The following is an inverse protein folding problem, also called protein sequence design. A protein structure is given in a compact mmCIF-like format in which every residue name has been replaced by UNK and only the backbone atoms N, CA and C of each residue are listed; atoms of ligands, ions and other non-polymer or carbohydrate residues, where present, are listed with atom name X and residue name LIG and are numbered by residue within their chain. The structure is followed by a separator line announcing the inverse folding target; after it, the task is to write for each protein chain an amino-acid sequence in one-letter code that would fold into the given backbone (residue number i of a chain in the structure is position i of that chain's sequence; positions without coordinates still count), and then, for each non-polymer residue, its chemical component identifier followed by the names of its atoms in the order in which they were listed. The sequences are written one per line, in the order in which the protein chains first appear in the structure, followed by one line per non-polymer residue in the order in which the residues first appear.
data_IF_698603070658
#
_entry.id   IF_698603070658
#
_cell.length_a   1.000
_cell.length_b   1.000
_cell.length_c   1.000
_cell.angle_alpha   90.00
_cell.angle_beta   90.00
_cell.angle_gamma   90.00
#
_symmetry.space_group_name_H-M   'P 1'
#
loop_
_entity.id
_entity.type
_entity.pdbx_description
1 polymer ?
#
# COMPACT_ATOMS: atom_id res chain seq x y z
N UNK A 1 11.72 12.06 17.24
CA UNK A 1 11.73 13.02 15.45
C UNK A 1 11.01 11.74 15.02
N UNK A 2 10.52 10.96 14.50
CA UNK A 2 10.12 9.85 12.85
C UNK A 2 9.67 10.96 12.07
N UNK A 3 11.04 11.02 11.42
CA UNK A 3 10.84 11.38 10.01
C UNK A 3 9.71 11.34 9.13
N UNK A 4 8.68 12.65 9.42
CA UNK A 4 7.59 13.05 8.29
C UNK A 4 8.14 12.37 6.62
N UNK A 5 8.79 13.08 6.68
CA UNK A 5 9.16 12.34 5.46
C UNK A 5 9.24 10.82 5.06
N UNK A 6 9.46 10.08 5.80
CA UNK A 6 9.60 8.28 5.97
C UNK A 6 8.08 8.63 5.69
N UNK A 7 7.32 8.76 6.48
CA UNK A 7 5.88 8.03 6.79
C UNK A 7 5.05 9.38 5.37
N UNK A 8 5.74 9.75 4.88
CA UNK A 8 5.14 11.00 3.71
C UNK A 8 5.40 9.28 2.31
N UNK A 9 6.60 9.37 2.45
CA UNK A 9 7.06 8.01 1.45
C UNK A 9 6.41 7.08 1.29
N UNK A 10 6.12 6.03 2.90
CA UNK A 10 5.36 5.54 2.67
C UNK A 10 4.09 5.36 2.57
N UNK A 11 3.14 6.70 2.41
CA UNK A 11 1.76 7.12 2.42
C UNK A 11 1.59 6.99 0.65
N UNK A 12 3.00 7.46 0.11
CA UNK A 12 2.99 7.65 -1.65
C UNK A 12 3.02 6.03 -1.78
N UNK A 13 3.68 5.58 -1.29
CA UNK A 13 3.77 3.70 -2.15
C UNK A 13 2.27 3.07 -1.55
N UNK A 14 1.51 3.70 -0.46
CA UNK A 14 -0.04 2.69 0.01
C UNK A 14 -0.70 3.96 -1.04
N UNK A 15 -0.63 5.14 -1.56
CA UNK A 15 -1.67 5.39 -2.71
C UNK A 15 -1.18 4.36 -4.49
N UNK A 16 0.20 4.34 -4.17
CA UNK A 16 0.76 4.09 -5.32
C UNK A 16 0.01 2.10 -5.67
N UNK A 17 -0.03 1.50 -4.54
CA UNK A 17 -0.15 0.07 -4.40
C UNK A 17 -2.04 -0.16 -4.47
N UNK A 18 -2.65 0.85 -4.19
CA UNK A 18 -4.06 1.40 -4.21
C UNK A 18 -4.51 1.23 -5.46
N UNK A 19 -3.64 2.10 -5.94
CA UNK A 19 -3.91 2.65 -7.74
C UNK A 19 -3.61 1.39 -8.42
N UNK A 20 -2.76 1.06 -8.49
CA UNK A 20 -2.16 -1.24 -9.16
C UNK A 20 -3.73 -1.84 -8.66
N UNK A 21 -4.39 -2.05 -7.81
CA UNK A 21 -5.26 -2.89 -6.74
C UNK A 21 -6.01 -2.32 -8.15
N UNK A 22 -6.94 -1.19 -7.79
CA UNK A 22 -7.87 -0.13 -8.57
C UNK A 22 -7.65 -0.97 -10.44
N UNK A 23 -6.71 -0.38 -10.95
CA UNK A 23 -6.57 -0.38 -12.30
C UNK A 23 -6.45 -2.15 -12.70
N UNK A 24 -5.78 -3.18 -11.96
CA UNK A 24 -5.93 -4.49 -11.79
C UNK A 24 -7.68 -5.04 -11.75
N UNK A 25 -8.19 -4.43 -11.00
CA UNK A 25 -9.58 -5.13 -10.34
C UNK A 25 -10.63 -4.94 -11.53
N UNK A 26 -10.44 -3.70 -12.19
CA UNK A 26 -11.10 -2.83 -13.40
C UNK A 26 -10.71 -3.61 -15.11
N UNK A 27 -9.61 -4.79 -14.86
CA UNK A 27 -9.00 -5.57 -16.18
C UNK A 27 -10.56 -6.43 -15.98
N UNK A 28 -10.86 -7.02 -17.16
CA UNK A 28 -11.54 -7.79 -17.63
C UNK A 28 -11.49 -9.43 -17.25
N UNK A 29 -9.82 -9.71 -17.14
CA UNK A 29 -9.42 -10.67 -16.92
C UNK A 29 -8.36 -10.40 -15.50
N UNK A 30 -9.02 -10.58 -14.03
CA UNK A 30 -7.83 -9.70 -13.09
C UNK A 30 -7.25 -10.93 -12.20
N UNK A 31 -5.91 -10.56 -12.21
CA UNK A 31 -5.15 -11.58 -11.93
C UNK A 31 -5.39 -11.80 -10.18
N UNK A 32 -5.91 -12.71 -10.06
CA UNK A 32 -6.40 -12.72 -8.56
C UNK A 32 -4.76 -13.10 -7.33
N UNK A 33 -4.06 -13.59 -8.32
CA UNK A 33 -2.75 -13.69 -7.35
C UNK A 33 -1.97 -12.48 -7.48
N UNK A 34 -1.87 -11.95 -8.20
CA UNK A 34 -1.64 -10.16 -7.68
C UNK A 34 -2.53 -9.56 -6.64
N UNK A 35 -3.70 -9.01 -7.05
CA UNK A 35 -4.67 -8.74 -6.22
C UNK A 35 -4.26 -8.91 -4.55
N UNK A 36 -3.82 -10.44 -4.58
CA UNK A 36 -3.48 -10.31 -3.54
C UNK A 36 -2.66 -9.97 -2.40
N UNK A 37 -1.19 -10.33 -3.58
CA UNK A 37 0.12 -9.82 -3.36
C UNK A 37 -0.29 -8.13 -3.09
N UNK A 38 -0.97 -7.37 -3.81
CA UNK A 38 -1.19 -6.02 -3.76
C UNK A 38 -1.32 -5.52 -2.54
N UNK A 39 -2.81 -6.17 -2.05
CA UNK A 39 -3.42 -6.46 -1.24
C UNK A 39 -2.71 -6.76 0.41
N UNK A 40 -1.82 -7.22 0.16
CA UNK A 40 -1.00 -7.38 1.65
C UNK A 40 0.21 -6.99 1.80
N UNK A 41 0.60 -6.26 0.60
CA UNK A 41 1.65 -5.30 0.55
C UNK A 41 1.08 -4.28 1.12
N UNK A 42 -0.14 -2.97 0.85
CA UNK A 42 -0.80 -2.29 1.53
C UNK A 42 -1.04 -2.50 2.56
N UNK A 43 -1.45 -3.98 3.03
CA UNK A 43 -1.74 -4.17 4.31
C UNK A 43 -0.46 -3.57 5.60
N UNK A 44 0.56 -4.61 4.97
CA UNK A 44 1.96 -4.45 5.92
C UNK A 44 2.63 -2.56 5.80
N UNK A 45 2.51 -1.76 4.78
CA UNK A 45 2.59 -0.51 4.50
C UNK A 45 2.03 0.33 5.77
N UNK A 46 0.51 -0.45 6.01
CA UNK A 46 -0.31 0.71 6.72
C UNK A 46 -0.11 0.40 7.96
N UNK A 47 0.42 -1.15 8.17
CA UNK A 47 0.85 -1.15 9.72
C UNK A 47 2.16 -0.92 10.11
N UNK A 48 3.13 -0.84 9.00
CA UNK A 48 4.29 -0.09 8.97
C UNK A 48 4.37 1.69 9.34
N UNK A 49 3.16 2.33 8.79
CA UNK A 49 3.08 3.76 9.12
C UNK A 49 2.06 3.91 10.43
N UNK A 50 1.19 2.84 11.15
CA UNK A 50 0.67 2.89 12.33
C UNK A 50 1.82 2.74 13.57
N UNK A 51 2.68 1.79 13.20
CA UNK A 51 3.87 1.49 13.99
C UNK A 51 4.34 2.91 14.13
N UNK A 52 5.17 3.59 12.91
CA UNK A 52 5.62 4.49 13.18
C UNK A 52 4.86 6.27 13.64
N UNK A 53 3.61 5.78 13.53
CA UNK A 53 3.27 7.08 14.38
C UNK A 53 2.85 6.80 15.92
N UNK A 54 2.86 5.58 16.13
CA UNK A 54 2.66 5.16 17.63
C UNK A 54 4.24 5.05 18.39
N UNK A 55 5.31 5.10 17.68
CA UNK A 55 6.69 5.79 18.14
C UNK A 55 6.92 7.39 18.59
#
# INVERSE_FOLDING_TARGET
MHSEAHINALSRKHAALEEKIHVEENRPAPDSTVLNELKKEKLVLKDEMTRLREQ
#
